data_IF_852708950808
#
_entry.id   IF_852708950808
#
_cell.length_a   1.000
_cell.length_b   1.000
_cell.length_c   1.000
_cell.angle_alpha   90.00
_cell.angle_beta   90.00
_cell.angle_gamma   90.00
#
_symmetry.space_group_name_H-M   'P 1'
#
loop_
_entity.id
_entity.type
_entity.pdbx_description
1 polymer ?
#
# COMPACT_ATOMS: atom_id res chain seq x y z
N UNK A 1 -5.32 0.06 -12.37
CA UNK A 1 -4.72 -1.19 -12.42
C UNK A 1 -3.20 -1.33 -12.26
N UNK A 2 -2.38 -0.26 -12.43
CA UNK A 2 -0.67 0.11 -11.99
C UNK A 2 -0.62 -0.67 -10.34
N UNK A 3 -1.14 0.27 -9.97
CA UNK A 3 -0.54 -0.05 -8.42
C UNK A 3 -1.84 -1.78 -7.94
N UNK A 4 -2.38 -2.40 -8.43
CA UNK A 4 -2.80 -4.09 -7.72
C UNK A 4 -2.04 -5.21 -8.85
N UNK A 5 -1.35 -4.65 -9.19
CA UNK A 5 -0.52 -5.55 -10.30
C UNK A 5 0.81 -5.53 -9.60
N UNK A 6 1.23 -4.60 -9.37
CA UNK A 6 2.60 -4.54 -8.22
C UNK A 6 2.38 -6.03 -7.16
N UNK A 7 1.75 -5.72 -6.00
CA UNK A 7 1.26 -6.46 -5.01
C UNK A 7 0.97 -7.75 -5.81
N UNK A 8 0.10 -8.41 -6.90
CA UNK A 8 -0.39 -9.29 -7.53
C UNK A 8 0.86 -9.73 -8.55
N UNK A 9 1.91 -9.01 -8.72
CA UNK A 9 3.14 -9.82 -9.49
C UNK A 9 3.66 -10.74 -8.06
N UNK A 10 4.16 -9.54 -7.14
CA UNK A 10 4.75 -10.50 -6.04
C UNK A 10 4.37 -11.36 -5.23
N UNK A 11 2.91 -11.51 -5.34
CA UNK A 11 2.37 -13.02 -4.86
C UNK A 11 2.39 -14.04 -6.18
N UNK A 12 2.59 -13.73 -7.08
CA UNK A 12 2.51 -14.53 -8.04
C UNK A 12 3.70 -15.28 -8.18
N UNK A 13 4.82 -14.13 -7.84
CA UNK A 13 6.21 -14.97 -7.83
C UNK A 13 6.79 -15.79 -6.53
N UNK A 14 6.29 -15.49 -5.54
CA UNK A 14 5.77 -16.41 -4.57
C UNK A 14 5.73 -17.83 -4.36
N UNK A 15 4.23 -18.02 -5.18
CA UNK A 15 3.54 -19.36 -5.37
C UNK A 15 3.92 -19.53 -7.11
N UNK A 16 5.12 -19.29 -7.65
CA UNK A 16 4.99 -19.90 -9.13
C UNK A 16 4.00 -19.53 -10.47
N UNK A 17 2.83 -18.46 -9.80
CA UNK A 17 1.59 -17.93 -10.61
C UNK A 17 2.23 -17.08 -12.04
N UNK A 18 3.17 -16.86 -12.56
CA UNK A 18 3.59 -15.95 -13.65
C UNK A 18 2.76 -16.21 -14.69
N UNK A 19 2.30 -17.12 -15.15
CA UNK A 19 1.51 -17.14 -16.26
C UNK A 19 0.16 -16.75 -16.00
N UNK A 20 -0.37 -17.00 -15.00
CA UNK A 20 -1.55 -16.58 -14.76
C UNK A 20 -1.56 -14.59 -14.26
N UNK A 21 -0.43 -14.22 -13.51
CA UNK A 21 0.13 -12.74 -13.62
C UNK A 21 0.08 -11.82 -14.97
N UNK A 22 0.63 -12.57 -15.82
CA UNK A 22 0.71 -12.28 -17.36
C UNK A 22 0.07 -12.38 -18.17
N UNK A 23 -0.99 -13.40 -17.93
CA UNK A 23 -2.25 -13.63 -18.71
C UNK A 23 -3.45 -12.14 -17.83
N UNK A 24 -3.40 -11.13 -16.73
CA UNK A 24 -4.10 -10.53 -15.73
C UNK A 24 -3.55 -9.00 -16.39
N UNK A 25 -2.44 -9.23 -16.43
CA UNK A 25 -1.51 -8.16 -16.88
C UNK A 25 -2.23 -7.52 -18.53
N UNK A 26 -1.68 -8.46 -19.36
CA UNK A 26 -2.24 -8.37 -20.65
C UNK A 26 -3.60 -8.09 -21.01
N UNK A 27 -4.50 -8.65 -20.39
CA UNK A 27 -5.68 -8.46 -20.57
C UNK A 27 -6.04 -6.83 -19.81
N UNK A 28 -6.17 -6.48 -18.75
CA UNK A 28 -5.58 -5.07 -18.49
C UNK A 28 -5.25 -3.80 -18.71
N UNK A 29 -3.73 -4.39 -19.59
CA UNK A 29 -3.05 -3.27 -20.83
C UNK A 29 -4.44 -3.38 -22.11
N UNK A 30 -4.60 -4.65 -22.29
CA UNK A 30 -5.97 -4.53 -23.70
C UNK A 30 -7.01 -3.67 -23.40
N UNK A 31 -7.33 -3.82 -22.06
CA UNK A 31 -8.52 -3.21 -21.64
C UNK A 31 -8.67 -1.86 -21.59
N UNK A 32 -7.31 -0.86 -20.81
CA UNK A 32 -6.90 0.47 -20.86
C UNK A 32 -6.38 0.82 -22.21
N UNK A 33 -5.68 0.34 -23.18
CA UNK A 33 -5.48 0.79 -24.13
C UNK A 33 -7.05 0.93 -24.87
N UNK A 34 -8.00 -0.29 -25.43
CA UNK A 34 -8.97 -0.39 -26.18
C UNK A 34 -10.68 0.69 -25.53
N UNK A 35 -10.26 1.21 -24.39
CA UNK A 35 -10.86 2.33 -23.62
C UNK A 35 -10.18 3.50 -24.13
N UNK A 36 -8.92 3.62 -23.85
CA UNK A 36 -8.46 5.06 -24.19
C UNK A 36 -8.27 5.33 -25.49
N UNK A 37 -7.87 4.92 -26.68
CA UNK A 37 -7.28 4.62 -28.00
C UNK A 37 -8.07 5.59 -28.83
N UNK A 38 -9.43 5.38 -28.55
CA UNK A 38 -10.52 6.16 -29.02
C UNK A 38 -10.62 7.64 -29.00
N UNK A 39 -10.33 7.80 -27.53
CA UNK A 39 -10.75 9.30 -27.27
C UNK A 39 -9.04 9.75 -27.44
N UNK A 40 -8.35 9.03 -27.05
CA UNK A 40 -6.82 9.77 -27.74
C UNK A 40 -6.52 10.13 -29.15
N UNK A 41 -7.51 9.34 -29.83
CA UNK A 41 -7.13 9.77 -31.50
C UNK A 41 -8.19 10.85 -31.74
N UNK A 42 -9.21 10.74 -31.41
CA UNK A 42 -10.69 11.97 -31.45
C UNK A 42 -10.34 12.85 -30.82
N UNK A 43 -9.65 13.22 -29.52
CA UNK A 43 -9.60 14.17 -28.44
C UNK A 43 -8.33 14.24 -28.04
N UNK A 44 -6.85 14.22 -28.89
CA UNK A 44 -5.69 14.02 -28.28
C UNK A 44 -5.02 15.05 -27.50
N UNK A 45 -5.64 16.53 -27.57
CA UNK A 45 -5.48 17.63 -26.39
C UNK A 45 -6.14 17.06 -25.13
N UNK A 46 -7.18 16.93 -25.58
CA UNK A 46 -8.78 16.41 -24.42
C UNK A 46 -7.73 15.60 -23.20
N UNK A 47 -7.51 14.61 -24.27
CA UNK A 47 -7.04 13.25 -23.43
C UNK A 47 -5.23 13.33 -22.43
N UNK A 48 -4.61 14.02 -23.44
CA UNK A 48 -3.10 14.87 -22.65
C UNK A 48 -2.97 15.85 -21.45
N UNK A 49 -4.25 16.19 -21.22
CA UNK A 49 -4.29 17.30 -20.24
C UNK A 49 -4.44 17.06 -19.05
N UNK A 50 -4.95 15.40 -18.35
CA UNK A 50 -5.09 15.01 -17.52
C UNK A 50 -2.91 14.51 -17.00
N UNK A 51 -2.44 13.83 -18.17
CA UNK A 51 -0.90 14.07 -17.90
C UNK A 51 -0.12 14.98 -17.35
N UNK A 52 -0.75 16.09 -18.30
CA UNK A 52 0.21 17.49 -18.35
C UNK A 52 0.22 17.81 -17.02
N UNK A 53 -1.26 17.74 -16.42
CA UNK A 53 -1.56 18.32 -15.26
C UNK A 53 -0.86 17.93 -13.91
N UNK A 54 -0.79 16.13 -14.02
CA UNK A 54 -0.20 15.51 -13.15
C UNK A 54 1.38 16.01 -13.13
N UNK A 55 1.91 15.81 -14.17
CA UNK A 55 3.49 16.47 -14.97
C UNK A 55 3.65 17.54 -13.94
N UNK A 56 2.99 18.90 -14.40
CA UNK A 56 3.36 20.36 -13.76
C UNK A 56 2.64 20.61 -12.68
N UNK A 57 2.04 19.69 -11.93
CA UNK A 57 1.30 19.96 -10.52
C UNK A 57 2.50 19.86 -9.75
N UNK A 58 2.68 21.29 -8.96
CA UNK A 58 3.56 21.31 -7.71
C UNK A 58 3.46 20.49 -6.66
N UNK A 59 4.19 21.11 -5.47
CA UNK A 59 3.79 20.62 -3.99
C UNK A 59 2.57 20.63 -3.69
N UNK A 60 1.34 19.71 -3.74
CA UNK A 60 -0.07 19.91 -3.30
C UNK A 60 -0.21 20.21 -1.92
N UNK A 61 -1.34 21.07 -1.67
CA UNK A 61 -1.31 21.81 -0.09
C UNK A 61 -1.55 20.87 1.13
N UNK A 62 -1.84 19.40 0.44
CA UNK A 62 -2.03 18.60 1.50
C UNK A 62 -0.34 17.28 2.05
N UNK A 63 0.39 17.95 0.95
CA UNK A 63 1.40 16.95 0.58
C UNK A 63 2.28 17.35 1.47
N UNK A 64 2.84 16.53 1.97
CA UNK A 64 4.04 16.41 3.28
C UNK A 64 5.52 17.02 2.77
N UNK A 65 5.68 17.50 1.83
CA UNK A 65 6.27 18.53 0.85
C UNK A 65 6.54 19.60 0.99
N UNK A 66 4.27 20.28 0.86
CA UNK A 66 4.39 21.38 1.25
C UNK A 66 4.32 21.73 2.96
N UNK A 67 3.91 20.84 3.63
CA UNK A 67 4.12 21.00 5.28
C UNK A 67 5.54 21.29 5.64
N UNK A 68 6.46 20.17 4.73
CA UNK A 68 7.97 21.27 5.25
C UNK A 68 8.09 22.16 4.67
N UNK A 69 8.00 22.05 3.17
CA UNK A 69 8.64 23.50 2.50
C UNK A 69 7.76 24.76 3.64
N UNK A 70 6.55 24.69 3.82
CA UNK A 70 5.81 25.84 4.69
C UNK A 70 6.37 26.07 6.26
N UNK A 71 6.73 24.70 6.77
CA UNK A 71 7.38 24.66 8.13
C UNK A 71 9.07 25.59 8.05
N UNK A 72 9.65 25.29 7.31
CA UNK A 72 10.88 25.63 7.07
C UNK A 72 11.39 26.59 6.43
N UNK A 73 10.54 26.93 5.51
CA UNK A 73 11.01 28.20 4.79
C UNK A 73 11.40 27.16 3.19
N UNK A 74 11.86 26.30 3.17
CA UNK A 74 12.42 25.32 2.39
C UNK A 74 11.99 25.57 1.22
N UNK A 75 12.20 25.93 0.10
CA UNK A 75 11.50 26.38 -1.63
C UNK A 75 11.48 25.34 -2.29
N UNK A 76 11.61 23.74 -1.83
CA UNK A 76 11.46 22.85 -2.76
C UNK A 76 12.90 22.67 -3.31
N UNK A 77 12.85 20.80 -3.49
CA UNK A 77 14.37 20.58 -4.39
C UNK A 77 14.35 21.31 -5.85
N UNK A 78 13.26 22.03 -6.35
CA UNK A 78 13.38 22.73 -7.52
C UNK A 78 13.70 24.43 -7.81
N UNK A 79 13.31 24.83 -6.32
CA UNK A 79 13.26 26.39 -5.86
C UNK A 79 11.98 27.13 -6.42
N UNK A 80 12.04 28.27 -6.68
CA UNK A 80 10.88 29.15 -7.12
C UNK A 80 10.52 28.36 -9.00
N UNK A 81 9.66 27.59 -8.94
CA UNK A 81 9.01 27.52 -10.17
C UNK A 81 8.02 28.52 -10.78
N UNK A 82 8.45 28.61 -11.77
CA UNK A 82 7.63 30.03 -12.65
C UNK A 82 6.18 28.42 -13.00
N UNK A 83 5.12 29.37 -13.43
CA UNK A 83 4.25 29.12 -14.27
C UNK A 83 4.15 28.47 -15.47
N UNK A 84 4.05 26.79 -14.98
CA UNK A 84 4.07 25.71 -16.40
C UNK A 84 5.19 25.28 -15.74
N UNK A 85 6.70 25.18 -14.97
CA UNK A 85 7.43 25.07 -15.11
C UNK A 85 7.66 23.56 -14.07
N UNK A 86 7.90 22.03 -14.79
CA UNK A 86 7.68 20.71 -14.51
C UNK A 86 8.75 20.78 -12.90
N UNK A 87 8.09 20.48 -12.32
CA UNK A 87 9.06 20.24 -10.74
C UNK A 87 10.01 19.13 -11.19
N UNK A 88 11.03 18.58 -12.22
CA UNK A 88 11.70 17.87 -12.30
C UNK A 88 12.57 17.00 -11.18
N UNK A 89 13.14 17.37 -10.17
CA UNK A 89 13.69 16.97 -8.93
C UNK A 89 12.74 16.24 -8.06
N UNK A 90 11.87 16.99 -7.81
CA UNK A 90 10.51 16.70 -6.58
C UNK A 90 9.91 15.37 -7.61
N UNK A 91 9.64 15.40 -8.90
CA UNK A 91 9.12 13.99 -9.73
C UNK A 91 9.89 13.07 -9.60
N UNK A 92 10.91 13.29 -9.47
CA UNK A 92 12.65 12.06 -9.28
C UNK A 92 12.40 11.33 -8.47
N UNK A 93 12.38 12.10 -7.03
CA UNK A 93 13.02 12.02 -6.08
C UNK A 93 11.10 11.06 -5.27
N UNK A 94 10.33 11.94 -5.59
CA UNK A 94 8.84 10.98 -5.41
C UNK A 94 9.01 9.69 -5.67
N UNK A 95 9.36 9.05 -6.92
CA UNK A 95 9.40 8.10 -8.14
C UNK A 95 10.00 7.21 -7.49
N UNK A 96 11.36 7.67 -7.10
CA UNK A 96 12.52 6.70 -6.58
C UNK A 96 12.14 6.28 -5.51
N UNK A 97 11.40 7.32 -4.32
CA UNK A 97 11.12 7.05 -3.35
C UNK A 97 10.25 5.89 -3.15
N UNK A 98 8.96 6.20 -4.04
CA UNK A 98 8.13 5.28 -4.40
C UNK A 98 8.54 4.11 -4.35
N UNK A 99 9.61 3.75 -5.58
CA UNK A 99 9.64 2.04 -5.95
C UNK A 99 10.58 1.97 -5.15
N UNK A 100 11.08 2.45 -4.06
CA UNK A 100 11.81 1.89 -2.67
C UNK A 100 10.73 1.26 -1.61
N UNK A 101 9.68 2.00 -1.64
CA UNK A 101 8.50 1.46 -0.90
C UNK A 101 8.01 0.42 -1.40
N UNK A 102 7.89 0.20 -2.32
CA UNK A 102 7.26 -1.14 -3.43
C UNK A 102 8.29 -2.12 -3.30
N UNK A 103 9.94 -1.91 -3.06
CA UNK A 103 10.37 -2.95 -2.93
C UNK A 103 10.60 -3.58 -1.47
N UNK A 104 10.33 -2.42 -0.57
CA UNK A 104 10.16 -2.63 1.05
C UNK A 104 8.75 -3.65 1.18
N UNK A 105 7.67 -3.30 0.22
CA UNK A 105 6.64 -4.14 0.35
C UNK A 105 6.58 -5.58 -0.48
N UNK A 106 7.95 -5.76 -1.51
CA UNK A 106 8.03 -7.06 -1.71
C UNK A 106 8.40 -7.42 -1.21
N UNK A 107 9.68 -7.14 -0.24
CA UNK A 107 10.50 -8.27 0.65
C UNK A 107 9.70 -8.28 1.79
N UNK A 108 9.11 -7.33 2.25
CA UNK A 108 7.88 -8.13 3.43
C UNK A 108 6.81 -9.08 2.73
N UNK A 109 6.14 -9.46 1.41
CA UNK A 109 5.32 -10.02 0.71
C UNK A 109 6.15 -11.18 0.65
N UNK A 110 7.75 -11.29 0.41
CA UNK A 110 8.32 -12.58 0.19
C UNK A 110 9.35 -13.41 1.36
N UNK A 111 9.20 -12.20 2.57
CA UNK A 111 9.65 -12.74 3.89
C UNK A 111 8.65 -13.12 4.75
N UNK A 112 7.45 -12.61 4.81
CA UNK A 112 6.55 -12.77 4.80
C UNK A 112 6.27 -14.74 5.69
N UNK A 113 5.92 -15.19 7.01
CA UNK A 113 5.56 -16.50 7.71
C UNK A 113 4.73 -17.24 6.91
N UNK A 114 3.71 -16.05 7.06
CA UNK A 114 2.57 -16.96 5.72
C UNK A 114 2.25 -15.77 5.01
N UNK A 115 2.33 -16.37 3.45
CA UNK A 115 1.78 -14.92 2.41
C UNK A 115 0.86 -14.41 2.98
N UNK A 116 1.34 -13.03 2.47
CA UNK A 116 0.11 -11.74 2.83
C UNK A 116 -0.77 -12.06 2.14
N UNK A 117 -2.75 -11.57 2.52
CA UNK A 117 -3.33 -11.04 1.67
C UNK A 117 -2.88 -10.27 0.40
N UNK A 118 -4.02 -10.47 -0.64
CA UNK A 118 -3.38 -9.60 -1.50
C UNK A 118 -4.20 -7.71 -1.01
N UNK A 119 -5.28 -7.85 -0.15
CA UNK A 119 -5.54 -6.52 0.03
C UNK A 119 -4.83 -6.08 1.21
N UNK A 120 -3.86 -6.42 1.22
CA UNK A 120 -2.89 -6.01 2.49
C UNK A 120 -1.68 -5.19 1.81
N UNK A 121 -1.17 -6.44 0.62
CA UNK A 121 -0.09 -5.29 -0.09
C UNK A 121 -0.97 -4.58 -0.79
N UNK A 122 -2.15 -4.53 -1.42
CA UNK A 122 -2.86 -3.24 -2.06
C UNK A 122 -2.63 -2.28 -1.29
N UNK A 123 -3.56 -2.35 -0.01
CA UNK A 123 -3.62 -1.19 1.02
C UNK A 123 -2.40 -0.45 1.02
N UNK A 124 -0.91 -1.61 1.02
CA UNK A 124 0.20 -0.91 1.77
C UNK A 124 1.05 -0.23 0.69
N UNK A 125 0.61 -0.24 -1.24
CA UNK A 125 1.19 -0.19 -2.05
C UNK A 125 0.24 1.54 -2.61
N UNK A 126 -0.95 1.19 -2.07
CA UNK A 126 -2.18 2.73 -2.11
C UNK A 126 -1.51 3.99 -1.28
N UNK A 127 -1.21 3.21 0.27
CA UNK A 127 -0.81 4.30 1.05
C UNK A 127 0.53 4.49 0.58
N UNK A 128 1.52 4.11 0.64
CA UNK A 128 2.79 4.49 0.12
C UNK A 128 2.79 5.32 -1.40
N UNK A 129 2.31 5.20 -2.18
CA UNK A 129 1.86 6.13 -3.20
C UNK A 129 1.71 7.44 -2.57
N UNK A 130 0.39 7.37 -1.91
CA UNK A 130 -0.27 8.81 -1.66
C UNK A 130 0.73 9.65 -0.45
N UNK A 131 1.69 8.75 0.61
CA UNK A 131 2.40 9.68 1.80
C UNK A 131 3.57 9.78 1.17
N UNK A 132 4.06 9.33 -0.45
CA UNK A 132 5.43 9.98 -0.97
C UNK A 132 4.76 10.87 -2.49
N UNK A 133 3.58 10.78 -2.77
CA UNK A 133 3.72 11.43 -4.00
C UNK A 133 3.99 12.80 -3.78
N UNK A 134 3.48 13.84 -4.64
CA UNK A 134 3.62 15.07 -4.23
C UNK A 134 1.89 15.85 -4.55
N UNK A 135 0.87 14.77 -4.90
CA UNK A 135 -0.25 15.23 -5.00
C UNK A 135 -1.17 14.25 -3.89
N UNK A 136 -1.91 15.05 -2.92
CA UNK A 136 -2.44 14.08 -2.18
C UNK A 136 -4.28 14.91 -2.37
N UNK A 137 -4.71 14.78 -3.02
CA UNK A 137 -6.15 14.96 -2.83
C UNK A 137 -7.01 14.20 -2.14
N UNK A 138 -8.00 15.12 -1.44
CA UNK A 138 -8.88 14.13 -0.40
C UNK A 138 -9.63 13.00 -1.26
N UNK A 139 -9.78 13.23 -2.17
CA UNK A 139 -10.85 11.97 -2.81
C UNK A 139 -10.14 10.84 -3.27
N UNK A 140 -8.96 11.25 -3.43
CA UNK A 140 -7.54 9.97 -3.32
C UNK A 140 -7.83 8.98 -1.81
N UNK A 141 -8.16 9.60 -0.75
CA UNK A 141 -8.16 8.71 0.50
C UNK A 141 -9.18 7.59 0.37
N UNK A 142 -9.92 7.97 -0.49
CA UNK A 142 -11.43 6.93 -0.66
C UNK A 142 -10.74 5.56 -1.37
N UNK A 143 -9.84 5.55 -1.64
CA UNK A 143 -9.03 4.63 -2.84
C UNK A 143 -8.93 3.57 -1.63
N UNK A 144 -8.51 4.00 0.06
CA UNK A 144 -8.03 3.16 0.86
C UNK A 144 -9.05 2.63 1.49
N UNK A 145 -10.23 3.41 1.49
CA UNK A 145 -11.68 2.36 2.23
C UNK A 145 -11.64 0.88 1.70
N UNK A 146 -11.93 0.91 0.57
CA UNK A 146 -12.40 -0.91 0.14
C UNK A 146 -11.55 -1.91 0.45
N UNK A 147 -9.92 -1.00 0.40
CA UNK A 147 -8.78 -2.28 0.50
C UNK A 147 -8.19 -2.22 2.40
N UNK A 148 -8.80 -0.85 2.98
CA UNK A 148 -8.77 -0.84 4.33
C UNK A 148 -9.99 -2.07 4.84
N UNK A 149 -10.86 -1.77 4.51
CA UNK A 149 -11.89 -2.86 5.18
C UNK A 149 -11.78 -4.20 4.97
N UNK A 150 -11.16 -4.48 3.40
CA UNK A 150 -10.35 -5.82 3.64
C UNK A 150 -9.22 -6.30 4.22
N UNK A 151 -8.23 -5.47 4.17
CA UNK A 151 -6.90 -5.71 5.22
C UNK A 151 -7.42 -5.38 6.67
N UNK A 152 -7.57 -4.80 7.26
CA UNK A 152 -7.93 -4.94 8.34
C UNK A 152 -9.42 -4.75 8.97
N UNK A 153 -9.81 -5.93 9.72
CA UNK A 153 -11.17 -6.25 9.45
C UNK A 153 -11.39 -5.33 11.30
N UNK A 154 -11.12 -4.03 11.43
CA UNK A 154 -11.09 -3.63 12.97
C UNK A 154 -12.10 -2.34 12.74
N UNK A 155 -13.56 -2.68 12.73
CA UNK A 155 -14.24 -1.34 12.18
C UNK A 155 -14.23 -0.35 13.26
N UNK A 156 -13.46 -0.20 14.54
CA UNK A 156 -13.07 1.03 15.04
C UNK A 156 -11.87 1.47 14.83
N UNK A 157 -11.27 0.99 14.65
CA UNK A 157 -9.53 1.35 13.79
C UNK A 157 -10.12 1.81 12.92
N UNK A 158 -10.53 1.36 11.76
CA UNK A 158 -11.05 2.20 10.39
C UNK A 158 -12.05 3.13 10.83
N UNK A 159 -13.45 3.20 11.33
CA UNK A 159 -13.87 4.23 11.53
C UNK A 159 -12.97 5.33 12.30
N UNK A 160 -12.47 5.43 13.55
CA UNK A 160 -11.26 5.99 13.49
C UNK A 160 -10.31 7.29 12.45
N UNK A 161 -9.59 6.50 12.53
CA UNK A 161 -8.83 6.91 10.57
C UNK A 161 -9.48 7.14 9.62
N UNK A 162 -11.12 6.88 9.41
CA UNK A 162 -11.62 7.67 8.24
C UNK A 162 -12.43 8.91 8.63
N UNK A 163 -12.70 9.35 10.29
CA UNK A 163 -13.16 9.95 10.48
C UNK A 163 -11.71 11.56 10.66
N UNK A 164 -11.00 11.09 11.50
CA UNK A 164 -9.74 11.88 10.92
C UNK A 164 -9.14 12.52 9.55
N UNK A 165 -9.55 11.12 8.73
CA UNK A 165 -9.38 11.78 7.29
C UNK A 165 -10.21 12.81 6.68
N UNK A 166 -11.45 12.25 7.11
CA UNK A 166 -12.70 13.36 6.88
C UNK A 166 -12.54 14.94 7.58
N UNK A 167 -12.32 15.09 8.45
CA UNK A 167 -11.87 15.63 9.50
C UNK A 167 -11.00 17.19 8.84
N UNK A 168 -9.87 16.34 8.40
CA UNK A 168 -9.40 17.52 7.49
C UNK A 168 -9.88 18.47 6.80
N UNK A 169 -11.23 18.03 5.57
CA UNK A 169 -11.62 18.94 5.22
C UNK A 169 -11.92 20.14 5.68
N UNK A 170 -12.33 20.54 7.06
CA UNK A 170 -12.99 21.28 8.20
C UNK A 170 -11.46 22.45 7.89
N UNK A 171 -10.61 22.12 8.25
CA UNK A 171 -9.62 23.09 8.32
C UNK A 171 -9.10 23.53 6.88
N UNK A 172 -8.92 22.87 6.12
CA UNK A 172 -8.60 23.20 4.79
C UNK A 172 -9.81 24.15 4.11
N UNK A 173 -10.71 23.84 4.39
CA UNK A 173 -11.95 25.04 4.03
C UNK A 173 -11.67 26.37 4.77
N UNK A 174 -11.65 26.58 6.20
CA UNK A 174 -11.10 27.71 6.90
C UNK A 174 -9.71 27.81 6.17
N UNK A 175 -8.62 27.38 5.55
CA UNK A 175 -7.53 27.87 4.95
C UNK A 175 -7.77 28.97 4.01
N UNK A 176 -8.95 28.09 3.12
CA UNK A 176 -9.28 28.92 1.98
C UNK A 176 -9.55 29.64 1.86
N UNK A 177 -10.38 30.29 2.84
CA UNK A 177 -11.37 31.66 3.40
C UNK A 177 -10.07 32.66 3.66
N UNK A 178 -8.73 32.52 4.34
CA UNK A 178 -8.07 33.42 4.89
C UNK A 178 -8.08 33.93 5.89
N UNK A 179 -7.28 34.21 6.93
CA UNK A 179 -7.87 34.50 8.35
C UNK A 179 -8.26 35.76 8.10
N UNK A 180 -8.29 36.72 6.98
CA UNK A 180 -9.40 37.85 6.67
C UNK A 180 -10.86 38.19 6.20
N UNK A 181 -11.13 36.46 6.63
CA UNK A 181 -12.31 36.61 6.38
C UNK A 181 -12.63 35.29 7.18
N UNK A 182 -12.51 35.52 8.61
CA UNK A 182 -12.78 34.50 9.47
C UNK A 182 -12.52 32.94 8.90
N UNK A 183 -11.83 32.85 8.59
CA UNK A 183 -10.61 31.67 8.23
C UNK A 183 -9.55 31.28 9.15
N UNK A 184 -8.64 29.84 8.97
CA UNK A 184 -7.74 29.57 9.73
C UNK A 184 -6.13 29.60 9.57
N UNK A 185 -5.63 30.10 10.30
CA UNK A 185 -3.89 29.98 10.03
C UNK A 185 -3.39 29.01 9.48
N UNK A 186 -2.65 28.86 8.08
CA UNK A 186 -2.43 27.80 7.49
C UNK A 186 -2.08 26.75 8.38
N UNK A 187 -1.16 26.68 9.25
CA UNK A 187 -0.91 25.85 10.64
C UNK A 187 -1.44 24.56 10.79
N UNK A 188 -3.17 25.49 11.30
CA UNK A 188 -4.04 24.01 11.56
C UNK A 188 -4.40 22.90 10.60
N UNK A 189 -4.46 23.35 9.35
CA UNK A 189 -4.38 22.95 7.97
C UNK A 189 -3.63 21.68 7.81
N UNK A 190 -1.89 22.36 7.86
CA UNK A 190 -0.74 21.40 8.05
C UNK A 190 -0.90 20.73 9.32
N UNK A 191 -1.06 20.99 10.41
CA UNK A 191 -1.18 19.94 11.73
C UNK A 191 -2.41 19.12 11.40
N UNK A 192 -3.62 19.26 10.76
CA UNK A 192 -4.46 17.92 10.60
C UNK A 192 -4.03 17.08 9.06
N UNK A 193 -3.48 17.43 8.24
CA UNK A 193 -2.65 16.84 7.62
C UNK A 193 -1.69 15.71 8.40
N UNK A 194 -0.34 16.18 8.83
CA UNK A 194 0.52 15.29 9.71
C UNK A 194 -0.42 14.27 10.43
N UNK A 195 -1.46 14.92 11.40
CA UNK A 195 -2.38 14.00 11.82
C UNK A 195 -3.26 12.76 11.23
N UNK A 196 -3.24 13.04 9.71
CA UNK A 196 -3.95 12.28 9.08
C UNK A 196 -2.64 10.96 8.83
N UNK A 197 -1.40 11.30 8.40
CA UNK A 197 -0.45 11.06 7.85
C UNK A 197 0.03 9.97 8.52
N UNK A 198 0.25 10.30 9.89
CA UNK A 198 0.08 9.68 10.95
C UNK A 198 -0.48 8.43 11.58
N UNK A 199 -1.83 8.83 10.99
CA UNK A 199 -3.26 7.76 10.81
C UNK A 199 -3.07 6.75 10.32
N UNK A 200 -2.61 7.07 8.89
CA UNK A 200 -2.30 6.38 7.94
C UNK A 200 -0.94 5.24 8.21
N UNK A 201 -0.06 6.19 8.80
CA UNK A 201 1.11 5.03 8.91
C UNK A 201 1.24 3.96 10.26
N UNK A 202 0.11 4.59 10.90
CA UNK A 202 -0.89 3.27 11.73
C UNK A 202 -1.11 2.65 11.02
N UNK A 203 -2.07 2.59 10.33
CA UNK A 203 -2.75 1.48 10.11
C UNK A 203 -1.97 0.14 8.90
N UNK A 204 -0.43 1.20 8.42
CA UNK A 204 0.50 0.40 7.86
C UNK A 204 0.92 -0.38 8.30
N UNK A 205 1.49 -0.26 9.66
CA UNK A 205 2.52 -0.68 11.00
C UNK A 205 1.10 -1.82 11.22
N UNK A 206 -0.08 -1.84 11.64
CA UNK A 206 -0.83 -2.70 11.80
C UNK A 206 -0.98 -3.95 10.91
N UNK A 207 -0.79 -3.48 9.86
CA UNK A 207 -0.89 -4.46 8.60
C UNK A 207 -0.07 -5.22 8.72
N UNK A 208 1.85 -4.55 8.51
CA UNK A 208 3.19 -5.33 8.74
C UNK A 208 3.24 -5.49 9.97
N UNK A 209 2.46 -5.20 10.89
CA UNK A 209 2.64 -6.67 12.33
C UNK A 209 1.81 -7.70 12.19
N UNK A 210 0.57 -7.67 11.38
CA UNK A 210 -0.72 -8.82 11.26
C UNK A 210 0.02 -9.91 10.07
N UNK A 211 0.89 -9.08 8.80
CA UNK A 211 1.63 -10.16 8.38
C UNK A 211 2.79 -10.76 8.66
N UNK A 212 3.68 -10.63 9.39
CA UNK A 212 4.82 -11.16 10.21
C UNK A 212 3.85 -11.53 11.69
N UNK A 213 2.77 -11.25 11.91
CA UNK A 213 2.37 -12.34 13.33
C UNK A 213 0.85 -13.01 12.75
N UNK A 214 1.05 -13.79 11.60
CA UNK A 214 -0.42 -14.03 10.93
C UNK A 214 -1.63 -14.86 12.08
N UNK A 215 -1.26 -15.13 13.45
CA UNK A 215 -2.21 -15.82 14.47
C UNK A 215 -3.28 -14.68 14.77
N UNK A 216 -3.06 -13.28 14.98
CA UNK A 216 -3.60 -11.91 14.87
C UNK A 216 -4.51 -11.80 13.83
N UNK A 217 -4.56 -12.02 12.14
CA UNK A 217 -5.00 -11.71 11.42
C UNK A 217 -6.65 -12.28 11.79
N UNK A 218 -7.41 -11.15 12.09
CA UNK A 218 -8.88 -11.77 12.12
C UNK A 218 -9.21 -12.73 11.14
N UNK A 219 -9.06 -12.48 10.09
CA UNK A 219 -9.90 -13.31 8.38
C UNK A 219 -9.07 -14.47 8.70
N UNK A 220 -7.78 -14.78 9.26
CA UNK A 220 -7.74 -16.39 9.34
C UNK A 220 -8.01 -17.07 10.48
N UNK A 221 -8.30 -16.63 11.73
CA UNK A 221 -9.09 -16.60 12.90
C UNK A 221 -9.38 -18.50 12.17
N UNK A 222 -10.22 -18.45 11.32
CA UNK A 222 -11.29 -19.77 11.12
C UNK A 222 -10.26 -20.86 10.05
N UNK A 223 -9.04 -20.47 9.99
CA UNK A 223 -8.44 -20.98 8.81
C UNK A 223 -8.24 -20.76 7.59
N UNK A 224 -9.03 -19.64 7.35
CA UNK A 224 -9.16 -19.18 6.15
C UNK A 224 -7.13 -18.71 5.32
N UNK A 225 -7.12 -18.69 4.35
CA UNK A 225 -5.85 -17.98 3.76
C UNK A 225 -5.65 -16.87 3.33
N UNK A 226 -6.88 -16.55 2.21
CA UNK A 226 -6.96 -15.16 1.52
C UNK A 226 -8.33 -15.40 0.50
N UNK A 227 -9.87 -15.15 1.13
CA UNK A 227 -10.84 -15.07 0.63
C UNK A 227 -10.64 -14.28 -1.08
N UNK A 228 -10.01 -13.34 -0.81
CA UNK A 228 -10.00 -12.19 -2.05
C UNK A 228 -8.77 -12.82 -3.09
N UNK A 229 -7.67 -13.89 -2.52
CA UNK A 229 -6.76 -14.88 -3.10
C UNK A 229 -6.95 -15.06 -4.70
N UNK A 230 -7.98 -15.51 -5.19
CA UNK A 230 -8.85 -16.30 -6.25
C UNK A 230 -7.79 -17.21 -6.61
N UNK A 231 -7.21 -17.18 -7.41
CA UNK A 231 -5.78 -18.53 -7.53
C UNK A 231 -5.08 -18.46 -6.75
N UNK A 232 -4.33 -17.97 -5.83
CA UNK A 232 -3.73 -17.94 -5.23
C UNK A 232 -4.08 -17.95 -3.88
N UNK A 233 -5.61 -18.60 -3.57
CA UNK A 233 -5.89 -19.18 -2.42
C UNK A 233 -5.56 -20.54 -2.19
N UNK A 234 -4.99 -20.63 -1.05
CA UNK A 234 -4.60 -22.31 -0.83
C UNK A 234 -2.98 -22.51 -1.52
N UNK A 235 -2.35 -21.45 -2.06
CA UNK A 235 -1.55 -22.46 -3.44
C UNK A 235 -0.14 -22.44 -2.56
N UNK A 236 0.66 -23.37 -2.96
CA UNK A 236 1.94 -23.41 -1.54
C UNK A 236 2.73 -22.45 -2.02
N UNK A 237 3.91 -21.69 -1.55
CA UNK A 237 4.87 -21.03 -1.67
C UNK A 237 6.07 -21.95 -2.23
N UNK A 238 6.85 -21.78 -3.11
CA UNK A 238 8.23 -21.69 -4.04
C UNK A 238 9.13 -20.83 -3.81
N UNK A 239 8.58 -19.71 -3.50
CA UNK A 239 9.71 -18.51 -2.93
C UNK A 239 9.58 -17.81 -2.15
N UNK A 240 10.41 -18.18 -1.10
CA UNK A 240 10.35 -17.04 0.18
C UNK A 240 12.01 -16.90 0.60
N UNK A 241 11.81 -15.67 1.55
CA UNK A 241 13.16 -14.78 1.59
C UNK A 241 13.79 -15.41 3.36
N UNK A 242 14.73 -15.84 3.20
CA UNK A 242 14.70 -16.56 4.61
C UNK A 242 14.78 -14.98 5.10
N UNK A 243 14.16 -14.86 6.50
CA UNK A 243 14.19 -13.69 7.15
C UNK A 243 15.72 -14.19 8.39
N UNK A 244 16.36 -13.56 8.39
CA UNK A 244 17.76 -13.49 9.60
C UNK A 244 17.44 -13.77 10.70
N UNK A 245 16.86 -14.97 11.51
CA UNK A 245 17.00 -15.59 12.30
C UNK A 245 16.44 -17.08 12.49
N UNK A 246 16.82 -17.60 12.16
CA UNK A 246 16.75 -19.48 11.94
C UNK A 246 18.08 -19.85 12.50
N UNK A 247 18.71 -19.11 13.94
CA UNK A 247 19.29 -20.03 14.58
C UNK A 247 18.62 -20.41 15.77
N UNK A 248 17.97 -21.50 15.47
CA UNK A 248 17.39 -22.35 17.00
C UNK A 248 16.02 -22.97 16.69
N UNK A 249 16.19 -23.78 15.92
CA UNK A 249 15.15 -25.05 16.27
C UNK A 249 16.17 -26.53 15.56
N UNK A 250 16.37 -26.84 17.00
CA UNK A 250 16.87 -28.57 16.60
C UNK A 250 15.68 -29.42 15.67
N UNK A 251 16.38 -29.71 14.96
CA UNK A 251 15.96 -31.28 13.77
C UNK A 251 16.21 -32.06 15.08
N UNK A 252 15.21 -32.26 15.50
CA UNK A 252 15.22 -33.93 16.45
C UNK A 252 14.19 -34.28 16.88
N UNK A 253 13.88 -35.66 16.62
CA UNK A 253 12.89 -36.42 17.41
C UNK A 253 11.50 -36.67 16.61
N UNK A 254 11.78 -37.34 15.59
CA UNK A 254 10.64 -37.95 14.99
C UNK A 254 11.36 -39.11 14.40
N UNK A 255 12.10 -40.46 15.63
CA UNK A 255 12.30 -41.63 15.19
C UNK A 255 12.61 -42.75 15.99
N UNK A 256 11.28 -42.06 17.23
CA UNK A 256 10.81 -43.12 18.26
C UNK A 256 9.62 -43.22 19.26
N UNK A 257 9.00 -43.70 18.08
CA UNK A 257 7.39 -44.22 18.48
C UNK A 257 7.12 -45.12 17.29
N UNK A 258 8.50 -46.14 16.60
CA UNK A 258 8.33 -47.39 16.19
C UNK A 258 8.86 -48.83 16.63
N UNK A 259 9.15 -48.51 18.26
CA UNK A 259 10.53 -49.32 19.18
C UNK A 259 9.26 -50.13 19.98
N UNK A 260 8.19 -49.45 20.70
CA UNK A 260 7.76 -49.59 21.83
C UNK A 260 6.35 -50.52 21.40
N UNK A 261 5.79 -50.00 20.33
CA UNK A 261 4.94 -50.64 19.78
C UNK A 261 5.33 -52.93 19.50
N UNK A 262 6.16 -52.39 19.40
CA UNK A 262 6.76 -54.29 18.94
C UNK A 262 6.83 -54.92 20.77
N UNK A 263 7.52 -54.22 21.59
CA UNK A 263 7.64 -55.28 23.16
C UNK A 263 6.19 -55.30 23.66
N UNK A 264 5.30 -54.68 23.24
CA UNK A 264 3.90 -54.85 23.77
C UNK A 264 3.03 -55.96 23.62
N UNK A 265 3.60 -56.16 21.65
CA UNK A 265 2.86 -57.25 21.48
C UNK A 265 3.27 -59.14 21.90
N UNK A 266 4.56 -59.12 22.22
CA UNK A 266 4.87 -60.35 23.37
C UNK A 266 4.94 -60.24 24.22
N UNK A 267 4.24 -59.61 24.96
CA UNK A 267 3.60 -60.11 26.64
C UNK A 267 2.57 -60.39 26.92
N UNK A 268 1.66 -61.20 26.13
CA UNK A 268 -0.01 -61.03 26.03
C UNK A 268 0.14 -62.58 25.31
N UNK A 269 1.08 -63.85 25.40
CA UNK A 269 0.74 -64.80 24.96
C UNK A 269 0.41 -66.09 26.13
#
# INVERSE_FOLDING_TARGET
PLLVLGPLLVLCIRTGKLRTWRATGLTAAFTVVLINLPLALLYPRGWREFLRLNIERGMDPDSIYNVISSLTGWPGFDGQLAAGEVPVKLNAFTGIVFVLCCAAIAYVALSAPKRPRLAQLCFLVVAAFLLTTKVWSPQYSLWLVPLAALAVPHWRLLLGWMAIDAAVWVPRMFYYLGTDNKGLPQEWFLGAVVVRDLAVLGLCAVIVYQIYHPHRDLVRRNGDDDPAGGVLDGARDVRVLPVGNSRGRPRGGRRRQRRDSRRNAMSSA
#
